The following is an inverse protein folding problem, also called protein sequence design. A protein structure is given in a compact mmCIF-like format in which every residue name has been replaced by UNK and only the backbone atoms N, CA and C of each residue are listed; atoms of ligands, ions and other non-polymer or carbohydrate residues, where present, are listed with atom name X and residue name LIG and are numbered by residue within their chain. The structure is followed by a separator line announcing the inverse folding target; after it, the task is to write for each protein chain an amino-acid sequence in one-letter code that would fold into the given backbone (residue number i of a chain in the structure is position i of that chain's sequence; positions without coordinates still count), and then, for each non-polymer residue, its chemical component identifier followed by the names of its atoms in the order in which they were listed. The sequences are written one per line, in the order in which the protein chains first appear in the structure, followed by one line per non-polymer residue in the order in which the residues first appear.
data_IF_600678386326
#
_entry.id   IF_600678386326
#
_cell.length_a   1.000
_cell.length_b   1.000
_cell.length_c   1.000
_cell.angle_alpha   90.00
_cell.angle_beta   90.00
_cell.angle_gamma   90.00
#
_symmetry.space_group_name_H-M   'P 1'
#
loop_
_entity.id
_entity.type
_entity.pdbx_description
1 polymer ?
#
# COMPACT_ATOMS: atom_id res chain seq x y z
N UNK A 1 -36.72 5.95 16.12
CA UNK A 1 -37.13 7.36 16.64
C UNK A 1 -36.70 8.61 15.47
N UNK A 2 -37.91 8.96 15.32
CA UNK A 2 -37.96 10.54 14.43
C UNK A 2 -37.51 11.60 15.52
N UNK A 3 -35.99 12.15 14.60
CA UNK A 3 -36.23 13.92 15.31
C UNK A 3 -35.59 14.92 13.86
N UNK A 4 -36.98 15.41 13.41
CA UNK A 4 -36.79 16.53 12.58
C UNK A 4 -36.46 17.73 13.60
N UNK A 5 -35.09 18.81 12.54
CA UNK A 5 -35.24 19.87 12.74
C UNK A 5 -35.06 20.95 11.31
N UNK A 6 -35.61 22.13 11.29
CA UNK A 6 -36.30 22.81 10.50
C UNK A 6 -35.10 23.47 9.98
N UNK A 7 -35.30 24.12 8.68
CA UNK A 7 -34.49 24.82 7.83
C UNK A 7 -35.25 26.29 7.55
N UNK A 8 -33.88 27.46 8.37
CA UNK A 8 -34.06 28.62 7.48
C UNK A 8 -33.64 28.95 6.43
N UNK A 9 -33.95 29.47 5.25
CA UNK A 9 -33.27 30.21 4.07
C UNK A 9 -33.49 31.41 4.08
N UNK A 10 -32.23 31.63 3.76
CA UNK A 10 -31.83 33.17 3.10
C UNK A 10 -31.18 32.95 2.23
N UNK A 11 -31.40 33.28 0.94
CA UNK A 11 -31.37 33.51 -0.39
C UNK A 11 -30.69 34.88 -0.69
N UNK A 12 -29.42 35.09 -1.30
CA UNK A 12 -29.14 36.19 -1.93
C UNK A 12 -28.20 35.36 -2.96
N UNK A 13 -28.56 36.51 -4.16
CA UNK A 13 -28.26 35.74 -5.87
C UNK A 13 -27.08 36.15 -6.39
N UNK A 14 -26.75 35.25 -7.46
CA UNK A 14 -25.88 35.55 -8.71
C UNK A 14 -24.47 35.79 -8.66
N UNK A 15 -23.52 34.68 -8.27
CA UNK A 15 -22.96 34.17 -9.22
C UNK A 15 -22.17 32.96 -8.81
N UNK A 16 -22.53 31.62 -8.56
CA UNK A 16 -21.68 30.49 -8.07
C UNK A 16 -20.59 29.89 -8.57
N UNK A 17 -19.31 31.66 -8.09
CA UNK A 17 -17.82 30.45 -8.05
C UNK A 17 -17.85 30.69 -6.16
N UNK A 18 -17.52 29.54 -5.86
CA UNK A 18 -16.66 29.32 -4.90
C UNK A 18 -15.53 29.45 -4.58
N UNK A 19 -14.75 30.23 -3.85
CA UNK A 19 -13.56 29.70 -3.13
C UNK A 19 -13.57 29.19 -2.29
N UNK A 20 -12.46 28.11 -2.61
CA UNK A 20 -12.35 27.09 -1.21
C UNK A 20 -11.60 27.86 -0.25
N UNK A 21 -12.36 28.51 0.58
CA UNK A 21 -11.59 29.52 2.06
C UNK A 21 -11.45 28.07 3.24
N UNK A 22 -10.58 27.62 3.45
CA UNK A 22 -10.19 26.89 4.39
C UNK A 22 -10.78 27.41 5.98
N UNK A 23 -11.63 26.02 6.00
CA UNK A 23 -12.46 26.60 7.31
C UNK A 23 -11.48 26.09 8.52
N UNK A 24 -11.33 27.73 8.72
CA UNK A 24 -10.97 28.16 10.13
C UNK A 24 -11.79 27.55 11.68
N UNK A 25 -12.77 27.36 11.76
CA UNK A 25 -13.70 27.24 12.83
C UNK A 25 -14.06 25.84 13.17
N UNK A 26 -13.02 25.24 13.63
CA UNK A 26 -13.19 24.03 14.44
C UNK A 26 -13.95 23.74 15.62
N UNK A 27 -15.42 23.76 15.96
CA UNK A 27 -15.74 23.80 17.36
C UNK A 27 -15.70 22.68 18.15
N UNK A 28 -15.45 22.80 19.38
CA UNK A 28 -14.88 22.25 20.42
C UNK A 28 -15.64 22.10 21.27
N UNK A 29 -16.64 21.01 21.18
CA UNK A 29 -17.43 20.58 22.60
C UNK A 29 -16.86 20.04 23.26
N UNK A 30 -17.01 20.57 24.75
CA UNK A 30 -15.93 20.27 25.77
C UNK A 30 -16.85 18.93 26.72
N UNK A 31 -16.11 18.17 27.54
CA UNK A 31 -16.10 16.49 27.78
C UNK A 31 -17.58 16.69 29.54
N UNK A 32 -17.98 15.73 29.51
CA UNK A 32 -18.34 14.85 30.84
C UNK A 32 -17.36 13.23 31.07
N UNK A 33 -17.01 13.28 32.34
CA UNK A 33 -16.27 12.10 32.96
C UNK A 33 -16.67 11.06 32.04
N UNK A 34 -16.06 10.18 31.57
CA UNK A 34 -16.06 8.72 31.16
C UNK A 34 -15.49 8.23 29.75
N UNK A 35 -14.77 7.93 29.28
CA UNK A 35 -13.96 7.42 28.01
C UNK A 35 -14.67 7.86 26.67
N UNK A 36 -13.52 9.00 26.48
CA UNK A 36 -13.94 9.93 25.33
C UNK A 36 -13.58 9.25 23.86
N UNK A 37 -14.97 8.50 22.84
CA UNK A 37 -14.87 8.48 21.49
C UNK A 37 -14.93 9.73 20.79
N UNK A 38 -13.83 10.58 20.51
CA UNK A 38 -14.06 11.97 19.63
C UNK A 38 -14.64 10.94 17.94
N UNK A 39 -15.94 11.23 17.46
CA UNK A 39 -16.15 11.08 16.34
C UNK A 39 -15.78 12.53 16.18
N UNK A 40 -14.82 12.93 15.02
CA UNK A 40 -15.20 14.09 14.33
C UNK A 40 -16.09 13.87 13.07
N UNK A 41 -17.33 13.51 13.32
CA UNK A 41 -18.55 14.22 12.59
C UNK A 41 -18.14 15.40 11.71
N UNK A 42 -17.51 15.28 10.56
CA UNK A 42 -17.56 15.96 9.30
C UNK A 42 -18.77 15.81 8.72
N UNK A 43 -19.82 17.48 9.30
CA UNK A 43 -20.99 17.39 8.32
C UNK A 43 -20.08 17.79 6.85
N UNK A 44 -19.80 16.58 6.13
CA UNK A 44 -19.53 17.03 5.03
C UNK A 44 -21.01 16.67 4.93
N UNK A 45 -22.14 17.69 4.75
CA UNK A 45 -23.64 17.22 3.90
C UNK A 45 -22.97 17.76 2.13
N UNK A 46 -22.32 16.54 1.22
CA UNK A 46 -22.52 16.67 0.12
C UNK A 46 -23.77 15.29 -0.03
N UNK A 47 -25.11 16.70 0.18
CA UNK A 47 -25.73 15.99 -1.08
C UNK A 47 -25.35 15.00 -1.75
N UNK A 48 -25.68 13.60 -1.99
CA UNK A 48 -25.36 12.79 -3.18
C UNK A 48 -27.07 12.98 -4.08
N UNK A 49 -27.08 14.24 -4.32
CA UNK A 49 -27.89 14.61 -5.59
C UNK A 49 -26.92 14.92 -6.56
N UNK A 50 -27.14 13.78 -7.65
CA UNK A 50 -27.24 13.80 -9.22
C UNK A 50 -25.96 15.58 -9.57
N UNK A 51 -25.20 15.13 -10.26
CA UNK A 51 -24.74 16.16 -11.05
C UNK A 51 -24.14 17.77 -10.57
N UNK A 52 -24.44 18.29 -10.14
CA UNK A 52 -23.65 19.93 -10.47
C UNK A 52 -22.23 19.68 -9.89
N UNK A 53 -21.31 19.73 -11.20
CA UNK A 53 -19.66 20.00 -11.13
C UNK A 53 -19.52 21.31 -10.58
N UNK A 54 -19.40 20.67 -9.58
CA UNK A 54 -18.62 21.95 -8.71
C UNK A 54 -16.91 22.11 -9.37
N UNK A 55 -17.08 23.03 -10.21
CA UNK A 55 -15.72 23.10 -10.94
C UNK A 55 -14.75 23.79 -10.01
N UNK A 56 -13.79 22.90 -9.18
CA UNK A 56 -12.82 24.08 -8.50
C UNK A 56 -12.12 24.45 -9.85
N UNK A 57 -12.18 25.98 -9.51
CA UNK A 57 -10.89 26.78 -10.37
C UNK A 57 -9.23 26.61 -10.02
N UNK A 58 -9.21 26.05 -11.04
CA UNK A 58 -7.35 26.10 -10.83
C UNK A 58 -6.92 27.60 -10.42
N UNK A 59 -6.27 28.38 -9.41
CA UNK A 59 -6.03 29.39 -9.84
C UNK A 59 -4.39 29.72 -10.29
N UNK A 60 -4.05 28.96 -9.72
CA UNK A 60 -2.30 28.55 -10.98
C UNK A 60 -2.09 27.16 -10.91
N UNK A 61 -0.82 27.31 -11.78
CA UNK A 61 -0.18 25.41 -11.85
C UNK A 61 0.85 25.18 -11.59
N UNK A 62 1.19 26.35 -10.48
CA UNK A 62 2.93 26.38 -9.93
C UNK A 62 2.61 25.15 -8.47
N UNK A 63 2.29 24.23 -8.53
CA UNK A 63 2.60 23.19 -7.88
C UNK A 63 3.90 23.03 -6.93
N UNK A 64 3.66 23.08 -5.30
CA UNK A 64 5.21 22.75 -5.22
C UNK A 64 4.86 21.60 -4.27
N UNK A 65 5.92 21.02 -3.71
CA UNK A 65 5.81 19.89 -2.53
C UNK A 65 5.91 20.27 -1.49
N UNK A 66 4.95 20.26 -0.35
CA UNK A 66 5.09 20.37 1.01
C UNK A 66 5.08 18.99 1.70
N UNK A 67 6.21 19.65 3.14
CA UNK A 67 6.06 18.32 3.77
C UNK A 67 4.91 18.07 4.96
N UNK A 68 4.02 17.76 5.13
CA UNK A 68 3.08 17.60 6.05
C UNK A 68 3.54 17.58 7.11
N UNK A 69 2.68 18.66 8.24
CA UNK A 69 3.21 18.71 9.43
C UNK A 69 2.07 17.82 9.91
N UNK A 70 2.36 17.55 11.55
CA UNK A 70 1.41 16.63 12.28
C UNK A 70 0.41 17.24 13.07
N UNK A 71 0.18 18.66 12.40
CA UNK A 71 -1.28 19.38 12.68
C UNK A 71 -2.21 18.74 11.96
N UNK A 72 -3.15 18.89 12.68
CA UNK A 72 -4.95 18.92 12.33
C UNK A 72 -5.06 19.67 10.84
N UNK A 73 -4.69 21.01 10.82
CA UNK A 73 -4.80 21.52 9.10
C UNK A 73 -4.65 20.21 7.96
N UNK A 74 -2.97 20.08 7.99
CA UNK A 74 -2.04 19.44 6.71
C UNK A 74 -2.60 17.92 6.72
N UNK A 75 -2.99 17.16 8.32
CA UNK A 75 -4.04 16.36 8.32
C UNK A 75 -5.53 16.06 7.52
N UNK A 76 -6.18 17.10 7.82
CA UNK A 76 -7.44 16.77 7.02
C UNK A 76 -7.41 16.81 5.51
N UNK A 77 -6.23 18.02 5.29
CA UNK A 77 -5.96 18.34 3.76
C UNK A 77 -5.30 17.21 3.38
N UNK A 78 -4.39 16.37 3.83
CA UNK A 78 -4.01 14.65 3.48
C UNK A 78 -5.46 13.76 3.38
N UNK A 79 -6.01 14.47 4.23
CA UNK A 79 -7.72 13.17 4.16
C UNK A 79 -8.60 13.52 3.37
N UNK A 80 -8.73 14.84 3.08
CA UNK A 80 -9.67 15.54 1.85
C UNK A 80 -8.96 14.93 0.64
N UNK A 81 -7.59 14.79 0.08
CA UNK A 81 -7.23 14.21 -1.05
C UNK A 81 -7.74 12.78 -1.31
N UNK A 82 -7.82 11.61 -0.03
CA UNK A 82 -8.19 10.33 -0.17
C UNK A 82 -9.62 10.23 -0.68
N UNK A 83 -10.10 10.93 0.39
CA UNK A 83 -11.65 11.24 0.44
C UNK A 83 -12.13 11.94 -1.24
N UNK A 84 -11.50 12.18 -1.97
CA UNK A 84 -11.92 13.11 -2.81
C UNK A 84 -11.97 11.60 -4.32
N UNK A 85 -10.87 10.81 -4.05
CA UNK A 85 -10.82 10.01 -4.91
C UNK A 85 -11.71 8.44 -4.63
N UNK A 86 -11.82 8.02 -3.39
CA UNK A 86 -11.92 6.49 -2.64
C UNK A 86 -13.34 7.10 -1.74
N UNK A 87 -14.08 7.94 -1.69
CA UNK A 87 -14.98 8.52 -0.80
C UNK A 87 -14.36 7.51 0.55
N UNK A 88 -15.39 6.88 1.28
CA UNK A 88 -14.79 6.24 2.68
C UNK A 88 -14.00 4.97 2.76
N UNK A 89 -14.22 4.28 1.30
CA UNK A 89 -13.56 2.86 0.87
C UNK A 89 -12.42 2.66 0.71
N UNK A 90 -11.62 3.77 0.86
CA UNK A 90 -10.10 3.45 0.90
C UNK A 90 -9.95 2.22 2.13
N UNK A 91 -8.98 1.16 1.84
CA UNK A 91 -8.42 -0.01 2.05
C UNK A 91 -7.89 0.28 3.76
N UNK A 92 -6.83 1.46 4.11
CA UNK A 92 -6.37 2.05 5.28
C UNK A 92 -7.40 3.14 5.88
N UNK A 93 -8.42 2.44 6.50
CA UNK A 93 -9.52 3.11 7.33
C UNK A 93 -9.29 3.95 8.04
N UNK A 94 -7.82 3.69 8.56
CA UNK A 94 -7.13 4.42 9.98
C UNK A 94 -6.93 5.81 9.57
N UNK A 95 -6.79 5.86 8.56
CA UNK A 95 -6.40 7.20 7.74
C UNK A 95 -7.70 8.19 7.83
N UNK A 96 -8.81 7.67 7.59
CA UNK A 96 -10.28 8.70 7.79
C UNK A 96 -10.37 9.37 9.64
N UNK A 97 -9.30 8.68 10.54
CA UNK A 97 -9.37 9.58 11.63
C UNK A 97 -7.94 10.47 12.13
N UNK A 98 -8.19 11.74 12.13
CA UNK A 98 -7.42 12.57 12.30
C UNK A 98 -6.65 12.36 13.67
N UNK A 99 -7.02 11.76 14.54
CA UNK A 99 -6.15 11.43 16.13
C UNK A 99 -5.18 10.35 16.11
N UNK A 100 -5.45 9.27 14.79
CA UNK A 100 -5.02 7.98 14.81
C UNK A 100 -3.55 8.40 13.53
N UNK A 101 -4.06 8.72 12.67
CA UNK A 101 -3.75 9.58 11.89
C UNK A 101 -2.56 10.81 12.14
N UNK A 102 -2.44 11.74 13.27
CA UNK A 102 -1.42 12.56 13.97
C UNK A 102 -0.46 11.44 14.73
N UNK A 103 -1.44 10.72 15.71
CA UNK A 103 -0.72 9.43 16.34
C UNK A 103 0.62 8.69 15.42
N UNK A 104 0.44 8.35 14.32
CA UNK A 104 1.43 7.93 13.22
C UNK A 104 1.92 8.38 12.71
N UNK A 105 1.98 9.76 12.74
CA UNK A 105 2.48 11.16 12.36
C UNK A 105 4.01 11.44 13.04
N UNK A 106 3.53 11.91 14.93
CA UNK A 106 4.24 11.60 15.35
C UNK A 106 5.05 10.71 16.30
N UNK A 107 4.99 9.38 15.72
CA UNK A 107 5.54 8.24 15.92
C UNK A 107 6.57 7.61 14.72
N UNK A 108 6.88 9.02 13.62
CA UNK A 108 7.50 8.58 12.45
C UNK A 108 7.38 7.39 11.94
N UNK A 109 5.87 7.15 11.95
CA UNK A 109 5.33 5.78 11.14
C UNK A 109 5.20 6.18 9.84
N UNK A 110 4.53 6.98 9.92
CA UNK A 110 4.26 7.87 8.09
C UNK A 110 4.46 9.58 8.08
N UNK A 111 5.00 9.64 7.03
CA UNK A 111 5.33 10.77 6.54
C UNK A 111 4.41 11.25 5.05
N UNK A 112 3.73 12.40 5.49
CA UNK A 112 2.63 12.98 4.59
C UNK A 112 3.58 14.02 3.54
N UNK A 113 2.70 13.98 2.43
CA UNK A 113 3.28 15.16 1.31
C UNK A 113 2.23 15.63 0.72
N UNK A 114 2.30 17.12 0.48
CA UNK A 114 1.01 17.56 0.07
C UNK A 114 1.05 18.27 -1.32
N UNK A 115 0.59 18.25 -2.44
CA UNK A 115 1.00 19.47 -3.23
C UNK A 115 0.17 20.36 -3.28
N UNK A 116 0.89 21.60 -2.80
CA UNK A 116 0.56 23.34 -2.68
C UNK A 116 0.79 24.13 -3.69
N UNK A 117 -0.26 24.74 -4.20
CA UNK A 117 -0.03 25.85 -5.03
C UNK A 117 0.45 27.06 -4.11
N UNK A 118 0.50 27.87 -5.11
CA UNK A 118 0.94 29.41 -4.79
C UNK A 118 -0.41 30.18 -3.59
N UNK A 119 -1.37 29.85 -3.94
CA UNK A 119 -2.57 30.26 -3.47
C UNK A 119 -3.24 29.20 -2.53
N UNK A 120 -2.48 28.61 -1.85
CA UNK A 120 -2.68 27.46 -1.06
C UNK A 120 -4.11 26.12 -1.42
N UNK A 121 -3.91 26.24 -2.28
CA UNK A 121 -4.68 24.98 -2.79
C UNK A 121 -3.81 23.64 -3.08
N UNK A 122 -4.50 22.44 -2.24
CA UNK A 122 -3.91 21.31 -2.48
C UNK A 122 -4.35 20.04 -3.12
N UNK A 123 -3.93 20.10 -4.15
CA UNK A 123 -4.08 19.01 -5.51
C UNK A 123 -4.09 17.77 -5.46
N UNK A 124 -3.00 17.45 -4.30
CA UNK A 124 -2.85 15.81 -3.73
C UNK A 124 -2.02 15.53 -2.85
N UNK A 125 -2.03 14.23 -2.79
CA UNK A 125 -0.93 13.51 -1.45
C UNK A 125 -0.40 12.26 -1.39
N UNK A 126 0.41 12.37 -1.00
CA UNK A 126 0.99 10.85 -0.88
C UNK A 126 1.54 10.92 0.38
N UNK A 127 1.85 9.52 1.01
CA UNK A 127 2.55 9.02 2.19
C UNK A 127 3.74 7.96 2.02
N UNK A 128 4.44 8.07 3.19
CA UNK A 128 5.36 7.24 2.94
C UNK A 128 5.33 6.50 4.45
N UNK A 129 5.20 4.63 4.48
CA UNK A 129 4.53 4.06 5.60
C UNK A 129 5.73 3.65 5.77
N UNK A 130 5.98 3.19 7.23
CA UNK A 130 6.89 2.52 7.82
C UNK A 130 5.59 1.51 8.43
N UNK A 131 5.79 0.08 8.10
CA UNK A 131 5.36 -1.10 8.50
C UNK A 131 6.52 -1.67 10.02
N UNK A 132 5.89 -2.30 10.61
CA UNK A 132 7.03 -2.62 12.03
C UNK A 132 7.61 -3.68 11.16
N UNK A 133 7.24 -4.79 10.55
CA UNK A 133 7.47 -5.78 9.79
C UNK A 133 9.00 -5.45 8.62
N UNK A 134 8.68 -4.39 8.21
CA UNK A 134 9.67 -4.23 6.88
C UNK A 134 10.04 -2.24 7.25
N UNK A 135 10.78 -2.61 8.54
CA UNK A 135 11.11 -0.85 8.79
C UNK A 135 11.76 0.26 8.30
N UNK A 136 13.22 -0.39 7.38
CA UNK A 136 14.16 -0.22 6.70
C UNK A 136 13.48 -0.14 5.23
N UNK A 137 12.61 -0.61 4.83
CA UNK A 137 11.73 -0.42 3.37
C UNK A 137 10.30 -0.11 3.65
N UNK A 138 10.83 1.50 4.00
CA UNK A 138 9.16 1.78 3.74
C UNK A 138 8.10 2.10 2.26
N UNK A 139 6.69 1.93 2.45
CA UNK A 139 6.34 1.89 1.49
C UNK A 139 5.68 2.71 0.61
N UNK A 140 5.81 3.64 -0.35
CA UNK A 140 5.16 4.81 -1.48
C UNK A 140 3.46 4.44 -1.16
N UNK A 141 2.56 4.98 -0.78
CA UNK A 141 1.68 4.70 -0.49
C UNK A 141 0.66 6.26 -0.76
N UNK A 142 -0.80 5.81 -0.89
CA UNK A 142 -1.89 6.74 -0.92
C UNK A 142 -1.27 8.31 -2.02
N UNK A 143 -0.83 7.93 -3.32
CA UNK A 143 -0.49 8.58 -4.39
C UNK A 143 -1.79 9.25 -4.92
N UNK A 144 -2.41 10.02 -4.59
CA UNK A 144 -3.68 10.52 -4.96
C UNK A 144 -4.01 12.22 -5.40
N UNK A 145 -4.28 12.42 -6.51
CA UNK A 145 -4.85 13.21 -7.18
C UNK A 145 -6.01 13.67 -7.12
N UNK A 146 -6.46 15.10 -6.29
CA UNK A 146 -7.75 15.33 -6.61
C UNK A 146 -8.37 15.35 -7.93
N UNK A 147 -9.65 15.11 -8.35
CA UNK A 147 -10.28 14.86 -9.24
C UNK A 147 -10.36 16.53 -10.71
N UNK A 148 -10.17 17.29 -10.15
CA UNK A 148 -10.02 18.71 -10.64
C UNK A 148 -8.54 19.15 -10.73
N UNK A 149 -7.37 18.37 -10.14
CA UNK A 149 -6.24 18.57 -10.60
C UNK A 149 -5.08 17.61 -11.01
N UNK A 150 -6.53 16.97 -11.90
CA UNK A 150 -5.77 15.46 -12.82
C UNK A 150 -4.97 16.03 -13.90
N UNK A 151 -3.66 15.49 -14.82
CA UNK A 151 -3.41 15.85 -15.69
C UNK A 151 -2.46 16.96 -15.77
N UNK A 152 -2.16 17.61 -14.07
CA UNK A 152 -0.83 18.07 -13.95
C UNK A 152 0.17 17.36 -13.75
N UNK A 153 0.62 15.85 -14.07
CA UNK A 153 1.35 15.60 -13.74
C UNK A 153 1.65 15.53 -12.29
N UNK A 154 0.83 15.68 -11.00
CA UNK A 154 1.03 15.75 -9.54
C UNK A 154 1.54 15.01 -9.06
N UNK A 155 1.40 13.47 -9.30
CA UNK A 155 1.65 11.84 -8.58
C UNK A 155 2.91 11.99 -9.17
N UNK A 156 3.76 12.33 -10.35
CA UNK A 156 5.23 12.63 -10.57
C UNK A 156 6.02 13.05 -9.24
N UNK A 157 5.85 14.59 -9.34
CA UNK A 157 6.29 15.37 -8.16
C UNK A 157 6.05 14.81 -7.46
N UNK A 158 5.17 14.44 -6.49
CA UNK A 158 4.76 13.86 -5.53
C UNK A 158 5.99 12.85 -5.06
N UNK A 159 5.56 11.69 -6.32
CA UNK A 159 6.57 10.67 -6.00
C UNK A 159 8.30 11.41 -6.19
N UNK A 160 8.88 12.19 -6.72
CA UNK A 160 10.03 13.15 -6.84
C UNK A 160 10.57 13.74 -5.98
N UNK A 161 9.97 14.40 -5.22
CA UNK A 161 9.34 14.69 -3.46
C UNK A 161 9.85 13.88 -2.37
N UNK A 162 9.26 12.55 -2.54
CA UNK A 162 9.45 11.87 -1.93
C UNK A 162 10.86 10.87 -1.99
N UNK A 163 11.45 10.86 -2.84
CA UNK A 163 12.38 10.47 -3.95
C UNK A 163 13.97 11.24 -3.23
N UNK A 164 13.50 12.68 -3.27
CA UNK A 164 14.16 13.54 -2.64
C UNK A 164 14.54 13.36 -1.32
N UNK A 165 13.63 13.18 -0.71
CA UNK A 165 12.84 13.09 1.32
C UNK A 165 13.75 12.25 1.30
N UNK A 166 14.16 10.89 0.60
CA UNK A 166 14.41 10.00 0.77
C UNK A 166 16.27 9.29 0.88
N UNK A 167 16.97 10.65 0.25
CA UNK A 167 18.21 10.29 0.29
C UNK A 167 18.75 10.78 1.35
N UNK A 168 18.38 11.31 2.06
CA UNK A 168 18.03 11.56 3.86
C UNK A 168 18.50 10.83 4.76
N UNK A 169 17.40 9.59 4.33
CA UNK A 169 17.29 8.81 5.29
C UNK A 169 18.04 7.71 5.51
N UNK A 170 18.06 6.51 6.93
CA UNK A 170 18.47 5.55 7.15
C UNK A 170 17.54 4.67 6.35
N UNK A 171 17.88 4.55 5.15
CA UNK A 171 16.52 3.27 4.90
C UNK A 171 17.42 2.33 3.66
N UNK A 172 17.45 1.68 3.58
CA UNK A 172 17.55 0.25 2.59
C UNK A 172 16.90 0.66 0.98
N UNK A 173 16.00 0.85 0.89
CA UNK A 173 14.83 1.42 -0.35
C UNK A 173 13.58 1.66 0.00
N UNK A 174 13.07 2.15 -1.27
CA UNK A 174 11.70 2.00 -1.03
C UNK A 174 10.66 1.06 -1.49
N UNK A 175 9.63 0.20 -1.35
CA UNK A 175 8.40 -0.15 -1.55
C UNK A 175 7.05 0.40 -2.77
N UNK A 176 6.53 -0.26 -3.43
CA UNK A 176 5.15 0.36 -3.92
C UNK A 176 4.42 -0.72 -4.26
N UNK A 177 3.05 -0.33 -4.58
CA UNK A 177 2.20 -1.49 -4.43
C UNK A 177 1.43 -0.95 -6.19
N UNK A 178 1.52 -0.96 -7.10
CA UNK A 178 1.25 -0.28 -8.39
C UNK A 178 -0.14 -1.01 -9.06
N UNK A 179 -1.22 -0.45 -8.88
CA UNK A 179 -2.48 -1.18 -9.31
C UNK A 179 -2.08 -1.93 -10.92
N UNK A 180 -2.38 -2.91 -11.20
CA UNK A 180 -2.14 -3.34 -12.44
C UNK A 180 -3.38 -3.92 -13.30
N UNK A 181 -4.87 -3.03 -13.17
CA UNK A 181 -5.83 -2.91 -14.15
C UNK A 181 -5.65 -1.34 -14.94
N UNK A 182 -4.50 -0.78 -14.58
CA UNK A 182 -3.88 -0.13 -16.02
C UNK A 182 -2.21 0.04 -15.71
N UNK A 183 -2.22 0.60 -16.39
CA UNK A 183 -0.23 0.49 -16.77
C UNK A 183 -0.08 2.26 -16.30
N UNK A 184 -0.91 3.10 -15.77
CA UNK A 184 0.01 4.13 -15.44
C UNK A 184 0.86 4.70 -14.26
N UNK A 185 0.65 4.00 -13.44
CA UNK A 185 0.89 4.02 -11.85
C UNK A 185 2.65 2.92 -12.28
N UNK A 186 2.50 1.99 -12.81
CA UNK A 186 3.65 1.39 -13.44
C UNK A 186 4.61 2.07 -13.97
N UNK A 187 4.02 2.90 -14.99
CA UNK A 187 4.90 3.85 -15.56
C UNK A 187 5.85 4.39 -14.68
N UNK A 188 5.06 5.16 -13.61
CA UNK A 188 5.72 6.48 -13.12
C UNK A 188 6.43 5.84 -12.20
N UNK A 189 6.15 4.48 -11.43
CA UNK A 189 7.40 4.05 -10.73
C UNK A 189 8.62 3.52 -11.65
N UNK A 190 8.58 2.79 -12.57
CA UNK A 190 9.34 2.73 -13.53
C UNK A 190 10.44 3.24 -13.93
N UNK A 191 9.66 4.86 -14.86
CA UNK A 191 10.64 6.00 -15.48
C UNK A 191 11.33 6.25 -13.99
N UNK A 192 11.35 6.35 -12.72
CA UNK A 192 11.99 6.35 -11.24
C UNK A 192 12.88 5.48 -11.43
N UNK A 193 13.01 4.68 -11.56
CA UNK A 193 14.29 3.11 -11.43
C UNK A 193 13.56 2.56 -10.58
N UNK A 194 12.47 2.43 -10.20
CA UNK A 194 11.90 1.32 -9.46
C UNK A 194 12.10 -0.11 -10.32
N UNK A 195 11.90 -1.49 -9.95
CA UNK A 195 12.10 -2.39 -10.18
C UNK A 195 10.95 -3.83 -9.77
N UNK A 196 10.55 -3.79 -10.68
CA UNK A 196 9.13 -5.11 -10.46
C UNK A 196 10.34 -6.08 -9.70
N UNK A 197 9.34 -6.45 -8.75
CA UNK A 197 10.10 -7.89 -7.86
C UNK A 197 8.86 -8.73 -7.44
N UNK A 198 7.40 -8.31 -7.42
CA UNK A 198 6.17 -9.42 -7.05
C UNK A 198 5.17 -8.99 -8.05
N UNK A 199 3.76 -9.59 -7.59
CA UNK A 199 2.44 -9.70 -7.48
C UNK A 199 2.42 -10.26 -6.29
N UNK A 200 1.03 -9.03 -6.04
CA UNK A 200 0.31 -9.46 -4.93
C UNK A 200 -1.08 -10.18 -5.38
N UNK A 201 -1.88 -10.89 -5.60
CA UNK A 201 -3.09 -11.56 -6.42
C UNK A 201 -4.21 -10.76 -5.61
N UNK A 202 -5.25 -10.46 -5.84
CA UNK A 202 -6.56 -10.44 -5.02
C UNK A 202 -6.26 -9.39 -3.79
N UNK A 203 -5.16 -8.56 -3.71
CA UNK A 203 -4.88 -7.79 -3.05
C UNK A 203 -5.83 -6.70 -2.15
N UNK A 204 -6.50 -6.29 -2.98
CA UNK A 204 -7.49 -5.21 -2.85
C UNK A 204 -9.35 -6.06 -2.86
N UNK A 205 -9.67 -5.39 -1.61
CA UNK A 205 -11.22 -6.32 -1.61
C UNK A 205 -12.07 -5.01 -2.57
N UNK A 206 -13.02 -6.00 -2.55
CA UNK A 206 -14.03 -5.52 -3.69
C UNK A 206 -14.58 -4.30 -3.30
N UNK A 207 -15.04 -3.88 -1.81
CA UNK A 207 -15.42 -2.32 -2.10
C UNK A 207 -14.31 -1.73 -2.61
N UNK A 208 -12.84 -1.97 -2.37
CA UNK A 208 -12.06 -0.31 -3.13
C UNK A 208 -12.57 -0.90 -4.64
N UNK A 209 -12.70 -1.29 -5.13
CA UNK A 209 -12.47 -1.93 -6.82
C UNK A 209 -13.93 -1.16 -7.00
N UNK A 210 -14.93 -1.44 -6.97
CA UNK A 210 -16.10 -1.51 -7.47
C UNK A 210 -16.41 0.18 -7.94
N UNK A 211 -15.32 1.00 -7.10
CA UNK A 211 -15.10 2.32 -7.43
C UNK A 211 -14.81 2.92 -9.16
N UNK A 212 -14.19 1.35 -9.44
CA UNK A 212 -13.56 1.52 -10.67
C UNK A 212 -14.35 0.42 -11.49
N UNK A 213 -15.62 0.42 -11.77
CA UNK A 213 -16.27 -0.51 -11.88
C UNK A 213 -15.70 -1.81 -12.03
N UNK A 214 -15.23 -2.51 -11.02
CA UNK A 214 -15.04 -3.62 -10.86
C UNK A 214 -15.24 -4.56 -10.17
N UNK A 215 -16.42 -5.32 -10.03
CA UNK A 215 -16.80 -6.43 -9.06
C UNK A 215 -16.05 -7.35 -9.16
N UNK A 216 -14.86 -7.32 -8.26
CA UNK A 216 -13.97 -8.66 -8.27
C UNK A 216 -12.77 -7.97 -7.38
N UNK A 217 -12.55 -8.58 -6.61
CA UNK A 217 -10.61 -8.26 -5.73
C UNK A 217 -9.83 -7.52 -7.00
N UNK A 218 -9.06 -6.58 -6.78
CA UNK A 218 -7.76 -6.31 -7.77
C UNK A 218 -6.58 -6.60 -7.30
N UNK A 219 -5.82 -7.10 -8.32
CA UNK A 219 -4.49 -7.52 -8.13
C UNK A 219 -3.34 -6.30 -7.89
N UNK A 220 -2.49 -6.15 -6.93
CA UNK A 220 -1.47 -5.16 -7.40
C UNK A 220 0.07 -5.53 -7.46
N UNK A 221 0.88 -5.35 -8.43
CA UNK A 221 2.25 -5.52 -8.54
C UNK A 221 2.77 -5.11 -7.21
N UNK A 222 4.33 -5.39 -7.04
CA UNK A 222 5.48 -5.02 -5.63
C UNK A 222 6.25 -4.39 -6.86
N UNK A 223 7.00 -3.01 -6.66
CA UNK A 223 7.66 -2.91 -6.88
C UNK A 223 9.18 -2.42 -6.01
N UNK A 224 10.43 -2.79 -6.09
CA UNK A 224 11.34 -1.68 -5.12
C UNK A 224 12.34 -0.79 -5.66
N UNK A 225 12.81 0.16 -5.35
CA UNK A 225 14.02 0.95 -5.73
C UNK A 225 14.96 1.60 -4.09
N UNK A 226 16.27 0.75 -4.83
CA UNK A 226 17.39 0.82 -4.07
C UNK A 226 17.65 2.26 -3.60
N UNK A 227 17.93 2.47 -1.94
CA UNK A 227 18.50 3.74 -1.54
C UNK A 227 20.07 3.92 -1.09
N UNK A 228 19.94 2.55 -0.25
CA UNK A 228 21.01 2.62 0.34
C UNK A 228 22.30 1.89 -0.85
N UNK A 229 23.08 2.52 -1.48
CA UNK A 229 23.83 1.64 -2.34
C UNK A 229 25.01 1.05 -1.61
N UNK A 230 25.34 1.14 -0.65
CA UNK A 230 25.91 0.00 0.03
C UNK A 230 25.40 -1.65 0.59
N UNK A 231 24.35 -1.22 0.22
CA UNK A 231 23.19 -3.24 0.89
C UNK A 231 23.66 -3.92 -0.46
N UNK A 232 24.47 -5.16 0.68
CA UNK A 232 24.84 -6.12 0.15
C UNK A 232 24.01 -7.28 0.84
N UNK A 233 24.14 -8.78 -0.04
CA UNK A 233 23.45 -9.67 0.95
C UNK A 233 23.95 -10.67 0.44
N UNK A 234 23.71 -11.65 1.45
CA UNK A 234 23.96 -13.07 0.65
C UNK A 234 22.21 -13.87 0.82
N UNK A 235 21.97 -14.52 0.30
CA UNK A 235 20.30 -15.35 0.47
C UNK A 235 20.48 -17.04 -0.21
N UNK A 236 19.59 -17.45 0.46
CA UNK A 236 19.59 -19.01 0.59
C UNK A 236 18.48 -19.64 -0.38
N UNK A 237 17.94 -19.18 -1.51
CA UNK A 237 16.54 -18.81 -2.41
C UNK A 237 16.07 -20.19 -2.49
N UNK A 238 14.81 -20.32 -2.91
CA UNK A 238 14.50 -21.87 -3.50
C UNK A 238 15.34 -21.74 -4.73
N UNK A 239 15.65 -22.88 -5.56
CA UNK A 239 17.05 -23.50 -6.18
C UNK A 239 16.14 -23.25 -8.01
N UNK A 240 14.98 -22.83 -7.60
CA UNK A 240 14.28 -23.16 -8.94
C UNK A 240 13.91 -21.38 -9.30
N UNK A 241 14.28 -20.50 -8.75
CA UNK A 241 14.18 -19.31 -8.48
C UNK A 241 15.28 -18.45 -8.70
N UNK A 242 16.27 -18.72 -8.29
CA UNK A 242 18.39 -18.90 -8.13
C UNK A 242 18.19 -17.47 -9.59
N UNK A 243 18.30 -17.83 -10.29
CA UNK A 243 18.56 -17.41 -11.69
C UNK A 243 17.39 -16.17 -11.96
N UNK A 244 16.12 -16.08 -11.87
CA UNK A 244 15.31 -14.70 -11.62
C UNK A 244 15.54 -13.97 -10.64
N UNK A 245 15.71 -14.57 -9.51
CA UNK A 245 15.79 -13.57 -8.08
C UNK A 245 17.48 -13.07 -8.09
N UNK A 246 18.40 -13.49 -9.02
CA UNK A 246 19.89 -12.81 -9.20
C UNK A 246 19.50 -11.85 -10.11
N UNK A 247 18.90 -12.24 -11.36
CA UNK A 247 18.09 -10.73 -12.33
C UNK A 247 17.16 -9.51 -11.88
N UNK A 248 16.93 -9.80 -10.74
CA UNK A 248 15.94 -8.53 -9.83
C UNK A 248 17.18 -7.86 -8.79
N UNK A 249 17.78 -8.38 -8.01
CA UNK A 249 18.99 -8.01 -7.51
C UNK A 249 19.87 -6.67 -8.32
N UNK A 250 20.54 -7.69 -9.77
CA UNK A 250 21.37 -6.79 -10.50
C UNK A 250 20.45 -5.78 -10.82
N UNK A 251 19.22 -5.63 -11.18
CA UNK A 251 18.61 -4.81 -11.95
C UNK A 251 18.32 -3.51 -10.76
N UNK A 252 18.50 -3.61 -9.35
CA UNK A 252 18.54 -3.25 -8.21
C UNK A 252 19.62 -2.41 -7.51
N UNK A 253 20.63 -3.10 -8.70
CA UNK A 253 22.17 -2.66 -8.41
C UNK A 253 22.53 -3.38 -7.32
N UNK A 254 22.03 -3.84 -6.73
CA UNK A 254 22.95 -4.70 -5.43
C UNK A 254 23.73 -5.68 -5.86
N UNK A 255 24.81 -6.32 -5.12
CA UNK A 255 25.71 -7.14 -4.92
C UNK A 255 24.73 -8.37 -4.02
N UNK A 256 24.76 -9.81 -4.64
CA UNK A 256 23.87 -10.59 -3.65
C UNK A 256 24.88 -11.79 -4.47
N UNK A 257 25.00 -12.41 -3.43
CA UNK A 257 25.35 -13.63 -3.00
C UNK A 257 24.30 -15.20 -2.84
N UNK A 258 24.27 -16.35 -3.48
CA UNK A 258 23.25 -16.60 -3.52
C UNK A 258 24.38 -18.33 -2.68
N UNK A 259 23.97 -19.02 -1.48
CA UNK A 259 24.28 -20.30 -1.07
C UNK A 259 23.44 -21.01 -0.99
N UNK A 260 23.73 -22.12 -1.59
CA UNK A 260 22.91 -23.83 -1.01
C UNK A 260 22.14 -23.77 0.09
N UNK A 261 20.97 -24.15 0.13
CA UNK A 261 20.21 -24.19 1.33
C UNK A 261 20.52 -25.36 2.26
N UNK A 262 19.98 -24.95 3.09
CA UNK A 262 20.14 -26.16 4.59
C UNK A 262 19.17 -26.36 5.69
N UNK A 263 18.61 -27.62 5.77
CA UNK A 263 17.77 -28.12 6.44
C UNK A 263 18.30 -27.58 8.28
N UNK A 264 17.39 -27.01 8.56
CA UNK A 264 17.68 -26.26 10.19
C UNK A 264 17.00 -27.25 11.25
N UNK A 265 17.46 -28.02 11.74
CA UNK A 265 16.08 -29.04 13.18
C UNK A 265 16.17 -27.97 14.20
N UNK A 266 15.58 -26.68 13.74
CA UNK A 266 15.15 -26.17 15.06
C UNK A 266 13.09 -26.09 15.52
N UNK A 267 12.58 -25.14 15.92
CA UNK A 267 11.59 -25.04 15.78
C UNK A 267 11.34 -23.21 14.64
N UNK A 268 10.21 -23.34 13.98
CA UNK A 268 10.14 -22.05 13.09
C UNK A 268 9.81 -20.85 14.46
N UNK A 269 10.28 -19.31 13.86
CA UNK A 269 10.05 -18.31 13.74
C UNK A 269 9.83 -17.57 13.27
N UNK A 270 8.30 -17.10 13.75
CA UNK A 270 7.10 -16.33 12.87
C UNK A 270 6.49 -15.43 13.91
N UNK A 271 5.01 -14.76 13.06
CA UNK A 271 4.24 -13.92 13.22
C UNK A 271 3.56 -13.97 12.32
N UNK A 272 2.26 -14.04 12.79
CA UNK A 272 1.41 -13.82 11.79
C UNK A 272 0.57 -12.54 11.88
N UNK A 273 -0.42 -11.97 11.28
CA UNK A 273 -1.90 -11.28 11.76
C UNK A 273 -3.02 -11.15 10.40
N UNK A 274 -3.86 -11.13 11.17
CA UNK A 274 -5.15 -10.29 10.43
C UNK A 274 -5.83 -9.11 9.85
N UNK A 275 -5.71 -8.93 8.46
CA UNK A 275 -6.67 -7.72 7.68
C UNK A 275 -7.48 -7.93 7.78
N UNK A 276 -8.69 -7.79 8.63
CA UNK A 276 -9.99 -7.73 8.42
C UNK A 276 -10.99 -7.03 7.43
N UNK A 277 -10.39 -5.81 6.58
CA UNK A 277 -10.84 -5.32 6.24
C UNK A 277 -10.51 -5.54 4.74
N UNK A 278 -9.05 -6.00 4.44
CA UNK A 278 -8.46 -6.56 3.04
C UNK A 278 -8.70 -8.01 2.99
N UNK A 279 -9.25 -8.90 4.31
CA UNK A 279 -9.58 -10.38 4.11
C UNK A 279 -8.56 -11.22 4.49
N UNK A 280 -7.25 -10.57 4.58
CA UNK A 280 -6.18 -11.27 4.88
C UNK A 280 -5.35 -11.54 5.85
N UNK A 281 -4.60 -12.63 5.66
CA UNK A 281 -3.66 -13.10 6.28
C UNK A 281 -2.27 -12.94 6.08
N UNK A 282 -1.48 -12.64 7.27
CA UNK A 282 0.10 -12.10 6.68
C UNK A 282 0.89 -13.14 7.45
N UNK A 283 1.56 -13.82 7.23
CA UNK A 283 2.56 -14.60 7.54
C UNK A 283 4.15 -14.25 7.48
N UNK A 284 4.66 -14.07 8.48
CA UNK A 284 6.26 -13.78 7.90
C UNK A 284 7.24 -14.29 8.60
N UNK A 285 7.70 -15.55 7.84
CA UNK A 285 9.07 -16.33 8.79
C UNK A 285 10.28 -15.87 8.42
N UNK A 286 10.66 -15.44 9.83
CA UNK A 286 12.35 -15.09 10.04
C UNK A 286 13.17 -16.21 10.02
N UNK A 287 12.60 -17.16 10.52
CA UNK A 287 13.35 -19.04 10.25
C UNK A 287 12.13 -20.03 9.73
N UNK A 288 12.45 -20.55 9.54
CA UNK A 288 11.43 -21.71 8.87
C UNK A 288 11.95 -22.90 9.84
N UNK A 289 11.56 -23.91 10.22
CA UNK A 289 11.82 -24.97 11.20
C UNK A 289 10.95 -26.35 10.70
N UNK A 290 11.00 -27.65 11.51
CA UNK A 290 10.61 -28.77 11.34
C UNK A 290 9.29 -28.31 11.27
N UNK A 291 8.62 -27.73 12.40
CA UNK A 291 7.07 -27.76 12.43
C UNK A 291 6.35 -26.47 11.26
N UNK A 292 6.70 -26.32 10.60
CA UNK A 292 6.57 -25.53 9.67
C UNK A 292 4.82 -26.02 9.19
N UNK A 293 4.84 -27.32 8.70
CA UNK A 293 3.90 -27.80 8.09
C UNK A 293 2.44 -27.94 8.88
N UNK A 294 2.94 -28.02 10.06
CA UNK A 294 1.55 -28.13 10.78
C UNK A 294 1.19 -26.72 11.25
N UNK A 295 2.68 -25.94 11.30
CA UNK A 295 2.31 -24.59 11.50
C UNK A 295 1.15 -23.82 9.88
N UNK A 296 1.98 -24.38 9.12
CA UNK A 296 1.05 -23.56 7.71
C UNK A 296 -1.00 -24.04 7.87
N UNK A 297 -0.86 -25.18 8.15
CA UNK A 297 -2.60 -26.01 8.21
C UNK A 297 -3.17 -25.34 9.43
N UNK A 298 -2.55 -24.90 10.45
CA UNK A 298 -2.69 -24.22 11.69
C UNK A 298 -3.61 -22.86 11.31
N UNK A 299 -2.49 -22.27 10.68
CA UNK A 299 -3.01 -20.94 9.84
C UNK A 299 -3.94 -21.31 8.95
N UNK A 300 -4.48 -22.18 8.24
CA UNK A 300 -5.08 -22.05 7.20
C UNK A 300 -6.17 -22.38 7.74
N UNK A 301 -6.73 -23.36 8.99
CA UNK A 301 -7.76 -23.41 9.51
C UNK A 301 -8.33 -22.53 10.31
N UNK A 302 -7.48 -21.18 11.27
CA UNK A 302 -7.83 -19.96 11.21
C UNK A 302 -8.14 -18.78 10.53
N UNK A 303 -7.83 -19.35 9.18
CA UNK A 303 -8.51 -18.50 8.10
C UNK A 303 -9.63 -18.79 7.77
N UNK A 304 -10.28 -20.11 7.39
CA UNK A 304 -10.89 -20.27 7.50
C UNK A 304 -12.07 -19.69 8.77
N UNK A 305 -12.06 -19.62 9.64
CA UNK A 305 -12.74 -19.52 10.87
C UNK A 305 -12.66 -18.00 11.20
N UNK A 306 -11.84 -17.30 10.48
CA UNK A 306 -11.84 -16.22 10.62
C UNK A 306 -11.89 -15.27 9.10
N UNK A 307 -12.89 -16.54 8.05
CA UNK A 307 -13.29 -15.83 6.87
C UNK A 307 -12.44 -14.90 6.21
N UNK A 308 -10.83 -15.08 6.42
CA UNK A 308 -10.36 -15.14 4.88
C UNK A 308 -10.09 -15.23 3.67
N UNK A 309 -10.21 -14.43 2.45
CA UNK A 309 -9.46 -15.33 1.39
C UNK A 309 -8.58 -15.58 1.27
N UNK A 310 -7.45 -15.07 1.60
CA UNK A 310 -6.15 -15.00 0.90
C UNK A 310 -5.09 -15.24 2.21
N UNK A 311 -4.29 -15.78 1.60
CA UNK A 311 -2.82 -15.82 2.52
C UNK A 311 -1.18 -15.01 1.74
N UNK A 312 -0.65 -14.69 2.54
CA UNK A 312 0.42 -13.91 1.84
C UNK A 312 1.49 -14.01 2.89
N UNK A 313 2.75 -15.33 2.31
CA UNK A 313 3.52 -15.36 3.34
C UNK A 313 5.21 -14.60 2.71
N UNK A 314 5.40 -14.17 3.70
CA UNK A 314 7.02 -14.02 3.50
C UNK A 314 7.96 -14.99 3.90
N UNK A 315 8.71 -15.49 3.55
CA UNK A 315 9.69 -16.32 3.77
C UNK A 315 11.11 -15.61 3.81
N UNK A 316 12.19 -15.84 4.57
CA UNK A 316 13.62 -15.04 4.75
C UNK A 316 14.36 -15.94 4.30
N UNK A 317 14.66 -14.94 3.10
CA UNK A 317 15.66 -15.93 2.18
C UNK A 317 17.52 -15.88 2.96
N UNK A 318 17.47 -15.24 4.05
CA UNK A 318 18.28 -15.06 4.61
C UNK A 318 18.60 -16.19 5.29
N UNK A 319 17.65 -17.08 5.45
CA UNK A 319 17.80 -18.12 6.36
C UNK A 319 18.10 -19.24 5.47
N UNK A 320 19.30 -20.21 5.84
CA UNK A 320 19.63 -21.35 5.12
C UNK A 320 18.25 -22.18 4.53
N UNK A 321 16.96 -22.15 6.04
CA UNK A 321 15.87 -23.07 5.81
C UNK A 321 15.04 -22.73 4.30
N UNK A 322 15.26 -21.78 3.83
CA UNK A 322 14.31 -21.08 3.25
C UNK A 322 13.36 -21.91 2.36
N UNK A 323 14.24 -22.34 1.57
CA UNK A 323 14.20 -23.34 0.77
C UNK A 323 13.10 -24.68 0.81
N UNK A 324 13.25 -25.27 1.98
CA UNK A 324 12.59 -26.44 2.62
C UNK A 324 11.25 -25.27 2.62
N UNK A 325 11.18 -24.28 3.56
CA UNK A 325 9.98 -23.90 4.05
C UNK A 325 9.06 -23.21 2.42
N UNK A 326 9.46 -23.03 1.71
CA UNK A 326 8.80 -22.51 0.43
C UNK A 326 8.55 -23.83 -0.41
N UNK A 327 9.05 -25.41 -0.63
CA UNK A 327 9.18 -26.32 -1.31
C UNK A 327 7.27 -26.72 -0.23
N UNK A 328 7.48 -26.83 1.28
CA UNK A 328 6.80 -27.09 2.34
C UNK A 328 5.39 -26.21 1.79
N UNK A 329 5.11 -25.16 1.68
CA UNK A 329 4.32 -24.17 1.17
C UNK A 329 3.44 -24.58 0.04
N UNK A 330 4.49 -24.61 -1.05
CA UNK A 330 4.23 -25.12 -2.60
C UNK A 330 3.44 -26.04 -2.62
N UNK A 331 3.55 -27.52 -1.86
CA UNK A 331 2.95 -28.67 -1.77
C UNK A 331 1.45 -28.58 -0.42
N UNK A 332 1.38 -27.18 0.51
CA UNK A 332 -0.01 -27.01 0.83
C UNK A 332 -0.68 -25.74 0.07
N UNK A 333 -0.69 -25.98 -1.34
CA UNK A 333 -1.50 -25.07 -2.39
C UNK A 333 -1.11 -23.80 -2.60
N UNK A 334 0.20 -23.08 -1.81
CA UNK A 334 0.67 -22.39 -2.11
C UNK A 334 1.34 -21.76 -3.55
N UNK A 335 1.27 -20.33 -3.89
CA UNK A 335 1.82 -20.30 -5.64
C UNK A 335 2.99 -19.27 -5.07
N UNK A 336 4.06 -19.32 -5.84
CA UNK A 336 4.97 -18.03 -6.26
C UNK A 336 4.33 -16.78 -6.67
N UNK A 337 4.64 -16.01 -6.25
CA UNK A 337 4.59 -14.39 -6.69
C UNK A 337 5.50 -13.09 -6.79
N UNK A 338 6.75 -13.70 -5.90
CA UNK A 338 7.41 -12.43 -6.07
C UNK A 338 8.44 -12.74 -4.87
N UNK A 339 9.29 -12.08 -5.36
CA UNK A 339 10.22 -11.42 -3.69
C UNK A 339 9.99 -9.92 -3.20
N UNK A 340 10.64 -9.91 -1.73
CA UNK A 340 10.58 -8.69 -1.14
C UNK A 340 11.72 -8.38 -0.74
N UNK A 341 12.79 -7.95 -1.62
CA UNK A 341 14.04 -7.58 -1.11
C UNK A 341 14.51 -6.55 -0.34
N UNK A 342 15.40 -6.04 0.16
CA UNK A 342 16.07 -4.58 1.41
C UNK A 342 15.29 -4.76 2.47
N UNK A 343 15.01 -5.74 2.91
CA UNK A 343 13.89 -5.30 4.15
C UNK A 343 14.99 -5.28 5.45
N UNK A 344 14.70 -5.36 6.35
CA UNK A 344 15.65 -4.82 7.89
C UNK A 344 15.82 -6.06 8.16
N UNK A 345 15.57 -7.03 8.21
CA UNK A 345 15.65 -8.30 9.35
C UNK A 345 15.73 -9.71 8.26
N UNK A 346 15.32 -8.78 6.49
CA UNK A 346 15.86 -10.09 5.91
C UNK A 346 15.57 -9.98 4.01
N UNK A 347 15.60 -10.55 3.32
CA UNK A 347 15.40 -10.39 1.93
C UNK A 347 14.16 -11.53 2.14
N UNK A 348 12.82 -11.56 1.86
CA UNK A 348 11.66 -12.18 1.63
C UNK A 348 11.53 -12.77 -0.21
N UNK A 349 11.11 -14.46 0.31
CA UNK A 349 10.43 -14.40 -0.93
C UNK A 349 8.93 -14.60 -0.69
N UNK A 350 8.33 -14.49 -1.31
CA UNK A 350 6.79 -14.30 -1.36
C UNK A 350 5.57 -15.27 -2.23
N UNK A 351 5.36 -16.11 -1.00
CA UNK A 351 3.90 -16.81 -1.81
C UNK A 351 2.23 -16.85 -1.12
N UNK A 352 1.55 -17.29 -1.71
CA UNK A 352 0.39 -16.78 -1.91
C UNK A 352 -0.90 -18.27 -1.15
N UNK A 353 -1.50 -18.37 -1.23
CA UNK A 353 -2.50 -18.95 -0.76
C UNK A 353 -3.90 -18.66 -1.08
N UNK A 354 -4.65 -18.89 -2.38
CA UNK A 354 -5.71 -18.39 -2.69
C UNK A 354 -6.88 -18.95 -2.25
N UNK A 355 -6.69 -19.82 -1.66
CA UNK A 355 -7.96 -20.45 -0.25
C UNK A 355 -8.97 -20.81 -1.50
N UNK A 356 -10.13 -20.47 -2.11
CA UNK A 356 -11.33 -20.85 -3.08
C UNK A 356 -11.29 -19.68 -4.20
N UNK A 357 -10.46 -19.07 -4.41
CA UNK A 357 -10.26 -18.34 -5.39
C UNK A 357 -9.07 -18.35 -6.54
N UNK A 358 -9.40 -18.37 -7.99
CA UNK A 358 -8.65 -18.36 -8.89
C UNK A 358 -7.90 -17.38 -9.22
N UNK A 359 -6.67 -16.98 -10.16
CA UNK A 359 -6.01 -15.69 -10.48
C UNK A 359 -6.48 -16.07 -11.83
N UNK A 360 -6.98 -15.06 -12.34
CA UNK A 360 -7.14 -14.81 -13.87
C UNK A 360 -5.63 -13.74 -13.90
N UNK A 361 -5.44 -14.36 -14.89
CA UNK A 361 -4.04 -13.38 -15.33
C UNK A 361 -4.16 -12.80 -16.44
N UNK A 362 -5.34 -13.12 -17.35
CA UNK A 362 -5.59 -12.25 -18.61
C UNK A 362 -6.02 -11.06 -18.35
N UNK A 363 -6.48 -10.94 -17.18
CA UNK A 363 -7.15 -9.46 -16.74
C UNK A 363 -5.84 -8.38 -16.10
N UNK A 364 -5.24 -9.07 -15.84
CA UNK A 364 -3.68 -8.17 -15.30
C UNK A 364 -3.00 -7.25 -16.54
N UNK A 365 -2.82 -5.98 -16.34
CA UNK A 365 -2.51 -4.99 -17.27
C UNK A 365 -1.02 -4.65 -16.56
N UNK A 366 -0.42 -5.93 -16.99
CA UNK A 366 1.60 -5.70 -16.71
C UNK A 366 2.68 -4.77 -17.66
N UNK A 367 2.99 -3.90 -17.73
CA UNK A 367 3.62 -3.23 -18.95
C UNK A 367 5.48 -3.20 -18.67
N UNK A 368 6.42 -2.83 -19.15
CA UNK A 368 7.52 -2.61 -19.10
C UNK A 368 8.14 -4.09 -18.10
N UNK A 369 9.03 -3.95 -17.01
CA UNK A 369 9.68 -5.21 -16.41
C UNK A 369 8.38 -5.93 -15.91
N UNK A 370 7.61 -5.44 -15.46
CA UNK A 370 6.12 -5.88 -15.14
C UNK A 370 5.83 -7.39 -15.67
N UNK A 371 5.95 -6.68 -17.00
CA UNK A 371 4.77 -8.14 -17.74
C UNK A 371 5.97 -9.33 -17.90
N UNK A 372 7.44 -9.14 -18.24
CA UNK A 372 7.98 -10.55 -18.10
C UNK A 372 8.19 -11.24 -16.96
N UNK A 373 8.04 -10.39 -15.56
CA UNK A 373 7.64 -11.38 -13.98
C UNK A 373 6.51 -11.82 -14.25
N UNK A 374 5.27 -11.17 -14.77
CA UNK A 374 3.97 -11.83 -14.64
C UNK A 374 4.36 -13.12 -15.45
N UNK A 375 4.65 -13.01 -16.63
CA UNK A 375 4.69 -14.44 -17.52
C UNK A 375 5.75 -15.57 -17.12
N UNK A 376 6.69 -14.75 -16.17
CA UNK A 376 7.45 -16.10 -15.38
C UNK A 376 6.62 -16.42 -14.35
N UNK A 377 5.74 -15.72 -13.60
CA UNK A 377 4.86 -16.44 -12.12
C UNK A 377 4.19 -17.29 -12.79
N UNK A 378 3.06 -16.67 -13.78
CA UNK A 378 2.44 -17.78 -14.64
C UNK A 378 2.77 -19.20 -14.89
N UNK A 379 3.72 -19.08 -15.65
CA UNK A 379 4.53 -20.15 -16.50
C UNK A 379 4.99 -21.35 -15.44
N UNK A 380 5.41 -20.47 -13.74
CA UNK A 380 5.47 -21.24 -12.98
C UNK A 380 4.57 -21.91 -12.36
N UNK A 381 3.65 -21.22 -11.90
CA UNK A 381 2.29 -21.55 -11.42
C UNK A 381 1.30 -22.62 -12.16
N UNK A 382 1.57 -22.33 -13.29
CA UNK A 382 0.80 -23.64 -14.10
C UNK A 382 1.51 -24.92 -14.60
N UNK A 383 2.56 -25.18 -13.71
CA UNK A 383 3.08 -26.09 -14.45
C UNK A 383 3.43 -26.96 -12.88
N UNK A 384 2.82 -26.45 -11.70
CA UNK A 384 2.90 -27.28 -10.34
C UNK A 384 1.61 -26.90 -9.76
#
# INVERSE_FOLDING_TARGET
MKRSVIYEKKINNYNNAYIEKSPDNYSLVKSTKHMQLFQIYLPLTINQSKNTSLSTQILDRNFKCKIANSNYKDIIEAIKCIYSVYGYRYSYRTFYYPNKFKRLMDKDRIKSYLMINEHGQIGGHAALIKSDSFRLLPEVTMIVVKPAFRGLKLSCLLLDCILEASNGLRINGLCAQPVVFHSISQKIFYDRGFVACGFLFHYLNEEVTELFSKERRLDLALCVKTINKKYVTKIYPPEEHVYFIKNIYRKLSIKCETSRYRIIESSSDFDYSFDNNLGICTIIFDRVGKDISNLIDSVIDECELNKKEMIVMYINMKNPSCNYGYKTAIDKGFIFSGIKPLSDNGDYIIVQHMLNHSIDYDVIKAEYDYKNLLEYIRLFNERN
#
